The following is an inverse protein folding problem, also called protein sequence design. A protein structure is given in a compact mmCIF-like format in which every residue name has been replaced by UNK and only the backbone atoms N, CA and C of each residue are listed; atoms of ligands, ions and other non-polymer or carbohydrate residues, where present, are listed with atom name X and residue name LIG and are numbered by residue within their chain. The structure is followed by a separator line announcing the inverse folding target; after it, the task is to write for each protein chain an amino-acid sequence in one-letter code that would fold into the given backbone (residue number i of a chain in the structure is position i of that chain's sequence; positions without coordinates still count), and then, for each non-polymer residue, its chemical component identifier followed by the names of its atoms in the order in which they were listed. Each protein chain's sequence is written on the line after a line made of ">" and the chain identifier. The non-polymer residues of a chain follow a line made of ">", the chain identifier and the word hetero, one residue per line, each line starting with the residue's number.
data_IF_272803877133
#
_entry.id   IF_272803877133
#
_cell.length_a   1.000
_cell.length_b   1.000
_cell.length_c   1.000
_cell.angle_alpha   90.00
_cell.angle_beta   90.00
_cell.angle_gamma   90.00
#
_symmetry.space_group_name_H-M   'P 1'
#
loop_
_entity.id
_entity.type
_entity.pdbx_description
1 polymer ?
#
# COMPACT_ATOMS: atom_id res chain seq x y z
N UNK A 1 -13.05 -10.65 14.61
CA UNK A 1 -13.33 -10.62 12.66
C UNK A 1 -12.58 -9.62 12.32
N UNK A 2 -11.73 -10.06 11.80
CA UNK A 2 -10.42 -9.07 11.01
C UNK A 2 -11.88 -8.25 9.33
N UNK A 3 -11.87 -6.87 10.22
CA UNK A 3 -12.69 -6.21 9.13
C UNK A 3 -11.69 -5.78 7.86
N UNK A 4 -11.90 -6.83 6.75
CA UNK A 4 -11.39 -6.47 5.64
C UNK A 4 -11.71 -5.52 4.98
N UNK A 5 -11.71 -4.41 4.48
CA UNK A 5 -11.52 -2.88 3.88
C UNK A 5 -11.38 -3.12 2.58
N UNK A 6 -12.07 -3.35 1.47
CA UNK A 6 -11.63 -3.17 -0.36
C UNK A 6 -11.40 -2.01 -0.25
N UNK A 7 -10.53 -0.92 -0.59
CA UNK A 7 -10.39 0.39 -0.99
C UNK A 7 -10.26 0.54 -2.91
N UNK A 8 -10.92 0.98 -3.52
CA UNK A 8 -10.93 1.28 -5.18
C UNK A 8 -10.53 2.42 -4.92
N UNK A 9 -9.24 2.69 -5.99
CA UNK A 9 -8.27 3.83 -6.35
C UNK A 9 -8.63 3.95 -7.60
N UNK A 10 -8.59 5.13 -8.38
CA UNK A 10 -8.74 5.73 -9.58
C UNK A 10 -8.18 4.88 -10.46
N UNK A 11 -8.34 4.04 -11.33
CA UNK A 11 -7.61 3.83 -12.49
C UNK A 11 -6.85 5.04 -13.57
N UNK A 12 -5.32 5.28 -13.44
CA UNK A 12 -4.82 6.05 -14.26
C UNK A 12 -5.60 5.97 -15.99
N UNK A 13 -5.86 4.13 -16.32
CA UNK A 13 -5.85 4.40 -17.66
C UNK A 13 -7.24 3.32 -17.29
N UNK A 14 -8.08 4.25 -17.99
CA UNK A 14 -9.53 2.95 -18.83
C UNK A 14 -8.95 1.79 -19.71
N UNK A 15 -9.31 0.91 -18.75
CA UNK A 15 -9.50 -0.41 -19.58
C UNK A 15 -7.72 -1.38 -19.23
N UNK A 16 -6.76 -0.62 -18.11
CA UNK A 16 -6.14 -2.07 -17.95
C UNK A 16 -6.54 -2.72 -16.90
N UNK A 17 -6.07 -4.16 -16.55
CA UNK A 17 -6.26 -5.25 -16.03
C UNK A 17 -5.73 -4.19 -14.51
N UNK A 18 -6.55 -3.97 -13.60
CA UNK A 18 -6.25 -3.62 -12.22
C UNK A 18 -5.56 -4.87 -11.20
N UNK A 19 -5.04 -4.71 -10.20
CA UNK A 19 -4.41 -5.47 -9.09
C UNK A 19 -4.49 -5.28 -8.26
N UNK A 20 -5.32 -6.28 -7.47
CA UNK A 20 -5.01 -6.14 -5.80
C UNK A 20 -4.04 -6.34 -4.72
N UNK A 21 -3.90 -5.40 -4.05
CA UNK A 21 -2.93 -5.45 -3.09
C UNK A 21 -3.40 -5.25 -1.71
N UNK A 22 -2.37 -6.41 -0.91
CA UNK A 22 -2.63 -6.34 0.38
C UNK A 22 -2.10 -5.39 1.22
N UNK A 23 -2.19 -4.05 1.90
CA UNK A 23 -1.31 -3.25 2.68
C UNK A 23 -1.92 -3.98 4.02
N UNK A 24 -0.33 -4.58 4.53
CA UNK A 24 -0.75 -4.72 6.18
C UNK A 24 -0.23 -4.01 6.93
N UNK A 25 -0.14 -3.55 8.21
CA UNK A 25 0.41 -3.03 9.33
C UNK A 25 1.40 -4.20 9.78
N UNK A 26 2.77 -3.81 10.14
CA UNK A 26 3.59 -4.57 10.77
C UNK A 26 3.08 -4.87 12.29
N UNK A 27 2.29 -4.21 12.96
CA UNK A 27 2.15 -4.68 14.30
C UNK A 27 0.96 -5.69 14.15
N UNK A 28 1.40 -6.83 15.56
CA UNK A 28 0.73 -7.87 15.45
C UNK A 28 -1.07 -7.60 15.19
N UNK A 29 -1.36 -6.95 15.51
CA UNK A 29 -2.93 -6.41 15.26
C UNK A 29 -3.29 -5.55 14.20
N UNK A 30 -2.44 -5.20 13.27
CA UNK A 30 -2.52 -4.53 12.21
C UNK A 30 -3.50 -4.65 11.47
N UNK A 31 -4.18 -3.49 10.83
CA UNK A 31 -5.65 -3.19 10.08
C UNK A 31 -4.75 -3.78 8.99
N UNK A 32 -5.36 -5.08 8.03
CA UNK A 32 -5.19 -4.88 6.61
C UNK A 32 -6.61 -4.84 5.70
N UNK A 33 -5.69 -3.84 4.95
CA UNK A 33 -6.40 -3.16 3.77
C UNK A 33 -6.41 -3.43 2.08
N UNK A 34 -7.04 -3.88 1.55
CA UNK A 34 -7.10 -4.51 0.34
C UNK A 34 -7.07 -2.91 -0.86
N UNK A 35 -6.29 -3.10 -1.69
CA UNK A 35 -6.25 -1.78 -2.38
C UNK A 35 -6.38 -2.86 -3.97
N UNK A 36 -7.42 -2.41 -4.71
CA UNK A 36 -7.65 -2.30 -6.19
C UNK A 36 -6.82 -1.19 -6.76
N UNK A 37 -5.93 -0.97 -7.59
CA UNK A 37 -5.31 0.00 -8.24
C UNK A 37 -4.74 -0.67 -9.66
N UNK A 38 -4.76 0.33 -10.32
CA UNK A 38 -4.36 0.22 -11.91
C UNK A 38 -2.93 -0.07 -11.92
N UNK A 39 -2.27 -1.13 -12.69
CA UNK A 39 -1.15 -1.81 -12.77
C UNK A 39 -0.06 -0.61 -13.55
N UNK A 40 -0.40 0.51 -14.21
CA UNK A 40 0.70 1.86 -14.37
C UNK A 40 0.33 3.04 -13.51
N UNK A 41 -0.44 2.76 -12.43
CA UNK A 41 -1.02 3.99 -11.35
C UNK A 41 0.03 3.61 -10.62
N UNK A 42 0.68 4.83 -10.72
CA UNK A 42 1.98 5.38 -9.36
C UNK A 42 0.97 4.71 -8.00
N UNK A 43 2.28 4.54 -7.18
CA UNK A 43 1.65 3.87 -5.76
C UNK A 43 0.89 4.97 -4.79
N UNK A 44 1.83 6.44 -5.62
CA UNK A 44 1.63 7.37 -4.57
C UNK A 44 0.19 7.42 -4.08
N UNK A 45 -1.36 7.24 -4.46
CA UNK A 45 -2.45 7.29 -4.10
C UNK A 45 -2.46 6.41 -3.04
N UNK A 46 -1.90 5.57 -3.39
CA UNK A 46 -2.13 4.03 -2.37
C UNK A 46 -1.74 4.72 -1.11
N UNK A 47 -0.33 4.85 -0.76
CA UNK A 47 0.91 5.67 0.08
C UNK A 47 -0.46 6.49 0.91
N UNK A 48 -0.84 7.21 -0.25
CA UNK A 48 -1.26 8.64 0.49
C UNK A 48 -2.56 7.95 1.78
N UNK A 49 -3.54 7.56 0.88
CA UNK A 49 -4.43 7.17 1.17
C UNK A 49 -4.14 5.87 2.79
N UNK A 50 -3.63 5.34 2.72
CA UNK A 50 -2.61 4.45 3.59
C UNK A 50 -2.33 4.87 5.00
N UNK A 51 -1.23 6.63 4.20
CA UNK A 51 -0.68 6.95 5.38
C UNK A 51 -1.95 7.75 6.15
N UNK A 52 -3.23 8.36 5.42
CA UNK A 52 -4.43 9.21 5.86
C UNK A 52 -5.23 8.58 6.92
N UNK A 53 -5.41 7.17 6.83
CA UNK A 53 -6.12 6.12 7.41
C UNK A 53 -5.53 6.00 9.15
N UNK A 54 -3.98 5.84 8.50
CA UNK A 54 -3.36 5.38 10.17
C UNK A 54 -3.13 6.89 10.68
N UNK A 55 -3.52 8.44 10.28
CA UNK A 55 -3.26 9.24 10.66
C UNK A 55 -1.82 9.83 10.84
N UNK A 56 -1.01 9.05 10.04
CA UNK A 56 0.50 9.54 10.03
C UNK A 56 1.02 9.61 8.66
N UNK A 57 2.26 10.68 8.84
CA UNK A 57 2.54 11.16 7.89
C UNK A 57 3.45 9.93 7.22
N UNK A 58 3.61 10.23 5.31
CA UNK A 58 4.13 9.45 4.90
C UNK A 58 5.63 9.20 4.92
N UNK A 59 6.22 10.57 5.53
CA UNK A 59 7.72 10.52 5.91
C UNK A 59 7.71 9.38 7.45
N UNK A 60 6.97 9.02 8.16
CA UNK A 60 7.17 8.01 9.02
C UNK A 60 6.81 6.55 8.90
N UNK A 61 6.03 6.54 7.65
CA UNK A 61 5.86 5.00 7.32
C UNK A 61 6.73 4.56 5.81
N UNK A 62 7.40 3.48 6.09
CA UNK A 62 8.47 2.82 4.94
C UNK A 62 7.49 1.38 4.61
N UNK A 63 7.23 1.10 3.16
CA UNK A 63 6.35 0.32 2.84
C UNK A 63 7.62 -0.46 1.58
N UNK A 64 7.28 -2.00 2.38
CA UNK A 64 7.99 -2.68 1.55
C UNK A 64 7.57 -4.10 1.04
N UNK A 65 7.51 -4.62 -0.19
CA UNK A 65 6.68 -5.72 -0.81
C UNK A 65 7.62 -6.82 -0.16
N UNK A 66 6.87 -7.82 -0.21
CA UNK A 66 7.04 -9.28 -0.27
C UNK A 66 8.22 -9.81 -0.19
N UNK A 67 8.75 -9.30 -1.67
CA UNK A 67 9.80 -9.08 -2.16
C UNK A 67 11.10 -8.26 -1.90
N UNK A 68 11.20 -7.57 -0.63
CA UNK A 68 11.60 -7.04 0.14
C UNK A 68 12.33 -5.53 -0.61
N UNK A 69 11.68 -5.02 -1.56
CA UNK A 69 11.92 -3.87 -2.31
C UNK A 69 10.87 -2.61 -1.67
N UNK A 70 11.92 -1.93 -1.45
CA UNK A 70 10.74 -0.45 -0.71
C UNK A 70 10.19 0.26 -2.26
N UNK A 71 8.90 0.33 -1.26
CA UNK A 71 8.37 1.28 -2.56
C UNK A 71 8.04 2.78 -2.46
N UNK A 72 8.42 3.08 -3.84
CA UNK A 72 8.13 5.02 -3.89
C UNK A 72 6.83 5.26 -4.41
N UNK A 73 6.87 6.62 -4.49
CA UNK A 73 5.75 7.17 -4.95
C UNK A 73 6.02 7.05 -6.26
N UNK A 74 6.93 7.14 -6.69
CA UNK A 74 6.70 6.98 -8.23
C UNK A 74 6.59 6.16 -9.22
N UNK A 75 6.98 4.73 -8.25
CA UNK A 75 6.93 2.81 -8.58
C UNK A 75 5.91 2.89 -9.00
N UNK A 76 5.31 1.93 -10.13
CA UNK A 76 3.93 1.20 -10.17
C UNK A 76 4.08 -0.06 -9.78
N UNK A 77 2.99 -0.85 -9.63
CA UNK A 77 2.36 -2.30 -9.60
C UNK A 77 3.82 -3.10 -10.59
N UNK A 78 3.82 -2.58 -12.10
CA UNK A 78 4.04 -3.39 -13.27
C UNK A 78 6.08 -2.90 -12.58
N UNK A 79 6.26 -1.72 -12.07
CA UNK A 79 8.15 -1.67 -12.30
C UNK A 79 8.03 -2.58 -10.85
N UNK A 80 7.81 -2.84 -10.14
CA UNK A 80 7.54 -4.18 -8.67
C UNK A 80 6.71 -5.08 -9.04
N UNK A 81 6.92 -5.21 -9.85
CA UNK A 81 6.32 -7.00 -10.53
C UNK A 81 5.13 -7.86 -9.51
N UNK A 82 4.51 -6.56 -9.15
CA UNK A 82 2.76 -7.13 -8.21
C UNK A 82 2.34 -7.97 -9.08
N UNK A 83 1.55 -8.77 -8.06
CA UNK A 83 0.88 -9.73 -8.68
C UNK A 83 -0.70 -9.70 -7.70
N UNK A 84 -1.47 -10.36 -8.13
CA UNK A 84 -3.15 -10.31 -7.19
C UNK A 84 -2.53 -10.93 -6.21
N UNK A 85 -3.05 -9.78 -4.87
CA UNK A 85 -2.74 -10.95 -4.05
C UNK A 85 -1.79 -10.59 -3.28
N UNK A 86 -0.82 -9.89 -3.61
CA UNK A 86 0.74 -9.48 -3.33
C UNK A 86 0.26 -8.77 -1.96
N UNK A 87 1.77 -8.83 -0.91
CA UNK A 87 1.88 -8.14 0.52
C UNK A 87 2.30 -7.18 0.26
N UNK A 88 2.00 -6.23 0.62
CA UNK A 88 3.01 -5.00 1.28
C UNK A 88 2.93 -4.50 2.90
N UNK A 89 4.13 -4.49 3.32
CA UNK A 89 3.91 -4.30 4.45
C UNK A 89 4.74 -2.82 4.78
N UNK A 90 3.84 -2.27 5.56
CA UNK A 90 3.95 -0.89 6.16
C UNK A 90 4.85 -0.72 7.79
N UNK A 91 6.12 -0.31 7.35
CA UNK A 91 6.75 -0.28 8.89
C UNK A 91 6.10 1.06 9.26
N UNK A 92 5.90 1.44 10.44
CA UNK A 92 5.77 3.26 11.22
C UNK A 92 7.27 2.93 11.82
N UNK A 93 8.00 4.15 11.03
CA UNK A 93 9.00 4.03 12.07
C UNK A 93 8.37 5.18 13.29
N UNK A 94 8.54 4.75 14.02
CA UNK A 94 8.05 5.15 15.86
C UNK A 94 9.30 6.21 15.76
N UNK A 95 8.81 7.36 15.83
CA UNK A 95 9.83 8.15 17.18
C UNK A 95 9.16 7.78 18.13
N UNK A 96 9.96 7.53 18.87
CA UNK A 96 10.20 6.91 20.09
C UNK A 96 10.31 8.60 20.56
N UNK A 97 8.57 9.16 21.08
CA UNK A 97 8.57 10.11 21.38
C UNK A 97 8.89 9.43 23.23
N UNK A 98 9.95 10.15 23.61
CA UNK A 98 10.31 10.17 24.86
C UNK A 98 9.31 9.66 25.98
#
# INVERSE_FOLDING_TARGET
>A
ATQSTLITLPLAVAGEKPVVLKVKDFREDGALYYYLIGRNTPMKNLLHDYADRINELYEHVSFICCRFCRIDMGKTADDLGLEDGDVIYAFLYAVRGC
#
